data_IF_455679988523
#
_entry.id   IF_455679988523
#
_cell.length_a   1.000
_cell.length_b   1.000
_cell.length_c   1.000
_cell.angle_alpha   90.00
_cell.angle_beta   90.00
_cell.angle_gamma   90.00
#
_symmetry.space_group_name_H-M   'P 1'
#
loop_
_entity.id
_entity.type
_entity.pdbx_description
1 polymer ?
#
# COMPACT_ATOMS: atom_id res chain seq x y z
N UNK A 1 -9.89 20.93 7.03
CA UNK A 1 -10.18 20.03 8.07
C UNK A 1 -9.75 18.64 7.62
N UNK A 2 -8.75 17.88 8.46
CA UNK A 2 -7.95 16.67 7.82
C UNK A 2 -9.31 15.48 8.36
N UNK A 3 -9.63 15.29 7.63
CA UNK A 3 -10.83 13.85 8.14
C UNK A 3 -10.39 12.47 7.88
N UNK A 4 -11.08 11.58 8.53
CA UNK A 4 -10.38 10.31 8.67
C UNK A 4 -10.34 9.65 7.09
N UNK A 5 -11.16 10.12 6.01
CA UNK A 5 -10.77 9.73 4.65
C UNK A 5 -9.44 10.27 3.69
N UNK A 6 -9.35 11.66 4.35
CA UNK A 6 -7.83 12.52 3.80
C UNK A 6 -6.66 11.63 4.23
N UNK A 7 -6.66 11.03 5.43
CA UNK A 7 -5.85 9.93 6.22
C UNK A 7 -5.40 9.46 5.29
N UNK A 8 -6.39 7.92 4.96
CA UNK A 8 -6.49 7.22 4.52
C UNK A 8 -5.63 6.99 2.98
N UNK A 9 -6.27 8.34 2.17
CA UNK A 9 -6.13 8.84 0.61
C UNK A 9 -4.67 9.60 0.94
N UNK A 10 -3.85 10.09 2.38
CA UNK A 10 -2.58 9.97 2.12
C UNK A 10 -1.70 9.15 2.41
N UNK A 11 -2.37 8.06 3.03
CA UNK A 11 -1.10 6.45 3.51
C UNK A 11 -1.17 5.98 1.87
N UNK A 12 -2.57 5.66 1.39
CA UNK A 12 -2.66 5.35 -0.31
C UNK A 12 -1.56 5.87 -0.88
N UNK A 13 -1.32 7.22 -1.18
CA UNK A 13 -1.00 8.36 -2.07
C UNK A 13 0.70 7.62 -1.78
N UNK A 14 1.19 8.02 -0.26
CA UNK A 14 2.60 7.27 -0.22
C UNK A 14 3.04 6.18 -0.29
N UNK A 15 1.93 5.41 -0.20
CA UNK A 15 2.59 3.63 -0.50
C UNK A 15 3.02 3.31 -2.00
N UNK A 16 1.60 4.12 -2.54
CA UNK A 16 2.31 4.05 -3.73
C UNK A 16 3.30 4.67 -4.69
N UNK A 17 4.03 5.99 -4.26
CA UNK A 17 5.44 6.82 -4.44
C UNK A 17 6.13 6.00 -3.76
N UNK A 18 6.32 5.05 -2.72
CA UNK A 18 7.48 4.33 -2.24
C UNK A 18 7.22 3.06 -2.79
N UNK A 19 6.53 2.93 -3.51
CA UNK A 19 6.25 1.37 -4.52
C UNK A 19 7.04 2.06 -5.52
N UNK A 20 6.88 3.40 -6.12
CA UNK A 20 7.44 3.82 -7.41
C UNK A 20 8.96 3.92 -7.31
N UNK A 21 8.98 4.37 -6.00
CA UNK A 21 10.55 4.85 -5.79
C UNK A 21 11.36 3.27 -5.89
N UNK A 22 10.85 1.62 -5.52
CA UNK A 22 11.46 1.00 -5.56
C UNK A 22 11.96 -0.11 -7.42
N UNK A 23 11.13 0.37 -8.17
CA UNK A 23 11.31 0.74 -9.53
C UNK A 23 13.01 1.68 -9.52
N UNK A 24 12.70 2.68 -9.26
CA UNK A 24 13.89 3.54 -9.38
C UNK A 24 15.32 2.81 -9.07
N UNK A 25 16.44 3.69 -9.37
CA UNK A 25 17.86 3.44 -9.51
C UNK A 25 18.15 4.78 -9.29
N UNK A 26 19.54 4.64 -8.03
CA UNK A 26 20.34 5.94 -7.82
C UNK A 26 20.80 6.67 -8.75
N UNK A 27 20.67 6.25 -10.51
CA UNK A 27 20.59 7.06 -11.73
C UNK A 27 19.62 7.66 -12.01
N UNK A 28 18.20 7.63 -11.78
CA UNK A 28 17.23 7.81 -12.34
C UNK A 28 17.14 9.50 -11.53
N UNK A 29 16.27 10.29 -12.25
CA UNK A 29 16.53 11.84 -11.99
C UNK A 29 15.07 12.24 -10.64
N UNK A 30 15.95 13.03 -9.85
CA UNK A 30 15.31 13.25 -8.55
C UNK A 30 13.84 13.95 -9.30
N UNK A 31 13.81 15.11 -10.28
CA UNK A 31 12.43 15.47 -10.73
C UNK A 31 12.18 14.81 -12.16
N UNK A 32 11.72 13.82 -12.36
CA UNK A 32 10.81 12.59 -13.61
C UNK A 32 9.97 14.01 -14.05
N UNK A 33 9.78 13.98 -14.73
CA UNK A 33 8.36 14.20 -15.85
C UNK A 33 6.93 13.25 -15.82
N UNK A 34 5.87 14.05 -15.84
CA UNK A 34 4.85 13.09 -15.82
C UNK A 34 4.66 12.09 -16.76
N UNK A 35 5.19 12.13 -18.02
CA UNK A 35 5.19 11.41 -18.91
C UNK A 35 5.84 9.85 -18.53
N UNK A 36 7.02 9.96 -17.56
CA UNK A 36 7.69 9.11 -17.01
C UNK A 36 7.03 8.54 -15.66
N UNK A 37 6.13 8.94 -15.01
CA UNK A 37 5.74 8.86 -14.03
C UNK A 37 4.49 7.98 -13.88
N UNK A 38 3.78 8.66 -14.83
CA UNK A 38 2.24 7.68 -15.28
C UNK A 38 2.18 6.66 -15.31
N UNK A 39 3.33 5.71 -16.10
CA UNK A 39 3.41 4.50 -16.81
C UNK A 39 3.82 3.46 -15.83
N UNK A 40 4.63 4.27 -14.38
CA UNK A 40 5.09 3.64 -13.16
C UNK A 40 3.84 3.84 -12.66
N UNK A 41 2.98 5.02 -12.12
CA UNK A 41 1.95 4.64 -11.26
C UNK A 41 0.81 3.57 -11.99
N UNK A 42 0.51 3.93 -13.27
CA UNK A 42 -0.51 3.02 -13.37
C UNK A 42 -0.05 1.64 -13.60
N UNK A 43 0.71 0.90 -13.53
CA UNK A 43 1.58 -0.42 -13.40
C UNK A 43 1.73 -0.33 -11.64
N UNK A 44 2.09 0.17 -10.90
CA UNK A 44 1.79 -0.01 -9.34
C UNK A 44 0.45 -0.24 -8.86
N UNK A 45 -0.52 1.04 -9.69
CA UNK A 45 -2.02 0.68 -9.29
C UNK A 45 -3.12 -0.73 -9.70
N UNK A 46 -2.26 -1.05 -10.92
CA UNK A 46 -2.53 -2.35 -12.14
C UNK A 46 -2.33 -3.44 -10.87
N UNK A 47 -0.79 -3.66 -10.46
CA UNK A 47 -0.52 -5.03 -9.89
C UNK A 47 -1.45 -4.49 -8.48
N UNK A 48 -1.29 -3.77 -7.85
CA UNK A 48 -2.20 -3.63 -6.50
C UNK A 48 -3.71 -4.25 -6.46
N UNK A 49 -4.72 -3.49 -7.56
CA UNK A 49 -5.75 -4.11 -7.66
C UNK A 49 -5.93 -5.53 -7.92
N UNK A 50 -4.60 -5.83 -9.16
CA UNK A 50 -4.79 -7.45 -9.50
C UNK A 50 -4.71 -8.59 -8.04
N UNK A 51 -3.91 -7.42 -7.18
CA UNK A 51 -3.30 -8.82 -5.96
C UNK A 51 -4.88 -8.51 -4.78
N UNK A 52 -5.48 -7.27 -5.09
CA UNK A 52 -6.75 -6.90 -4.44
C UNK A 52 -7.66 -8.13 -4.58
N UNK A 53 -7.77 -8.48 -6.26
CA UNK A 53 -8.94 -9.37 -6.38
C UNK A 53 -8.29 -11.01 -6.28
N UNK A 54 -7.17 -10.87 -6.59
CA UNK A 54 -6.69 -12.50 -5.71
C UNK A 54 -7.04 -12.76 -4.47
N UNK A 55 -6.60 -11.79 -3.64
CA UNK A 55 -6.99 -11.91 -2.24
C UNK A 55 -8.61 -12.13 -1.95
N UNK A 56 -9.57 -11.27 -2.77
CA UNK A 56 -10.74 -11.42 -2.72
C UNK A 56 -11.38 -12.45 -3.26
N UNK A 57 -10.96 -13.56 -3.99
CA UNK A 57 -11.46 -14.75 -4.48
C UNK A 57 -10.87 -15.55 -3.09
N UNK A 58 -9.77 -15.70 -2.55
CA UNK A 58 -9.25 -16.40 -2.01
C UNK A 58 -9.70 -16.42 -0.49
N UNK A 59 -10.02 -15.17 0.02
CA UNK A 59 -10.93 -15.06 1.70
C UNK A 59 -11.92 -14.70 1.46
N UNK A 60 -12.84 -14.17 0.34
CA UNK A 60 -14.09 -13.86 0.02
C UNK A 60 -13.92 -12.44 0.64
N UNK A 61 -14.89 -11.47 0.64
CA UNK A 61 -15.00 -10.54 1.69
C UNK A 61 -14.99 -10.23 2.86
N UNK A 62 -14.12 -10.43 3.70
CA UNK A 62 -13.55 -11.18 4.97
C UNK A 62 -13.31 -9.59 6.06
N UNK A 63 -12.87 -8.56 4.97
CA UNK A 63 -12.48 -7.62 5.08
C UNK A 63 -13.15 -7.15 5.53
N UNK A 64 -14.60 -6.84 4.91
CA UNK A 64 -15.69 -6.19 5.24
C UNK A 64 -16.23 -5.97 6.72
N UNK A 65 -16.11 -7.65 7.41
CA UNK A 65 -15.99 -8.04 8.88
C UNK A 65 -15.12 -7.03 9.75
N UNK A 66 -14.10 -6.20 9.58
CA UNK A 66 -13.00 -5.55 10.12
C UNK A 66 -13.78 -3.94 10.47
N UNK A 67 -13.54 -3.81 11.64
CA UNK A 67 -13.12 -2.22 11.64
C UNK A 67 -12.28 -1.50 11.43
N UNK A 68 -12.61 -0.19 11.12
CA UNK A 68 -11.39 1.17 11.05
C UNK A 68 -10.05 0.94 11.60
N UNK A 69 -9.96 0.35 12.49
CA UNK A 69 -9.20 0.92 13.95
C UNK A 69 -8.47 -0.88 12.76
N UNK A 70 -9.03 -1.66 13.11
CA UNK A 70 -8.33 -3.14 12.52
C UNK A 70 -7.37 -2.97 11.40
N UNK A 71 -7.79 -1.93 10.30
CA UNK A 71 -7.14 -1.78 8.97
C UNK A 71 -5.55 -0.43 9.14
N UNK A 72 -5.95 0.28 10.30
CA UNK A 72 -4.85 1.11 11.23
C UNK A 72 -3.78 0.19 11.71
N UNK A 73 -4.32 -0.56 12.43
CA UNK A 73 -3.55 -1.65 12.83
C UNK A 73 -2.78 -2.68 12.11
N UNK A 74 -3.23 -3.15 11.10
CA UNK A 74 -2.81 -4.01 9.87
C UNK A 74 -1.41 -3.20 8.88
N UNK A 75 -1.80 -2.00 8.94
CA UNK A 75 -1.04 -0.78 8.41
C UNK A 75 0.36 -0.62 8.81
N UNK A 76 0.13 -0.55 10.24
CA UNK A 76 1.10 -0.05 11.36
C UNK A 76 1.88 -1.45 11.57
N UNK A 77 1.39 -2.65 11.31
CA UNK A 77 1.86 -4.02 11.34
C UNK A 77 3.16 -4.23 9.90
N UNK A 78 2.74 -3.73 8.79
CA UNK A 78 3.16 -3.50 7.64
C UNK A 78 4.37 -2.63 7.51
N UNK A 79 4.35 -1.48 8.63
CA UNK A 79 5.22 -0.26 8.09
C UNK A 79 6.41 -0.60 9.30
N UNK A 80 6.28 -1.45 10.13
CA UNK A 80 6.93 -2.13 11.16
C UNK A 80 7.92 -2.94 10.64
N UNK A 81 6.87 -3.86 9.46
CA UNK A 81 8.04 -5.02 8.84
C UNK A 81 8.64 -4.26 7.95
N UNK A 82 8.24 -3.37 7.40
CA UNK A 82 9.58 -2.69 6.28
C UNK A 82 10.50 -2.06 7.00
N UNK A 83 10.29 -1.48 8.20
CA UNK A 83 11.71 -0.59 8.84
C UNK A 83 12.06 -1.97 9.69
N UNK A 84 12.34 -3.02 9.97
CA UNK A 84 12.63 -4.33 10.35
C UNK A 84 13.88 -4.85 9.15
N UNK A 85 13.10 -4.40 7.91
CA UNK A 85 13.68 -5.48 6.43
C UNK A 85 14.58 -4.36 6.84
N UNK A 86 14.84 -2.90 6.12
CA UNK A 86 15.45 -2.28 5.63
C UNK A 86 16.76 -2.25 7.13
N UNK A 87 16.48 -2.16 8.77
CA UNK A 87 17.86 -1.91 9.90
C UNK A 87 18.34 -3.22 9.79
N UNK A 88 17.70 -4.63 9.13
CA UNK A 88 18.28 -5.56 8.79
C UNK A 88 19.58 -5.74 7.31
N UNK A 89 19.53 -4.27 6.84
CA UNK A 89 20.56 -4.29 5.55
C UNK A 89 19.77 -5.50 4.56
N UNK A 90 18.45 -5.29 4.11
CA UNK A 90 17.32 -6.55 3.80
C UNK A 90 17.86 -7.54 3.83
N UNK A 91 18.74 -8.44 4.68
CA UNK A 91 18.85 -9.80 4.70
C UNK A 91 17.50 -10.25 5.79
N UNK A 92 16.86 -10.81 4.40
CA UNK A 92 15.99 -11.68 4.80
C UNK A 92 15.87 -13.25 4.88
N UNK A 93 15.71 -13.74 5.70
CA UNK A 93 16.47 -15.42 5.78
C UNK A 93 15.26 -16.31 5.07
N UNK A 94 13.92 -15.52 4.98
CA UNK A 94 12.95 -16.16 4.15
C UNK A 94 11.58 -14.96 4.75
N UNK A 95 11.22 -14.16 3.85
CA UNK A 95 10.52 -12.82 4.13
C UNK A 95 9.83 -12.62 2.56
N UNK A 96 8.61 -12.05 2.55
CA UNK A 96 8.17 -11.35 1.88
C UNK A 96 8.89 -10.02 1.85
N UNK A 97 9.20 -9.41 0.28
CA UNK A 97 9.97 -8.12 0.45
C UNK A 97 9.12 -6.57 0.50
N UNK A 98 9.96 -5.50 0.71
CA UNK A 98 9.22 -4.16 1.28
C UNK A 98 8.07 -3.79 -0.14
N UNK A 99 8.23 -4.37 -1.21
CA UNK A 99 6.93 -3.95 -2.21
C UNK A 99 5.54 -4.96 -1.48
N UNK A 100 5.62 -6.14 -1.50
CA UNK A 100 4.71 -6.78 -0.73
C UNK A 100 4.17 -6.25 0.35
N UNK A 101 4.69 -5.71 1.37
CA UNK A 101 4.09 -4.48 2.65
C UNK A 101 3.43 -3.61 2.28
N UNK A 102 3.64 -2.52 1.07
CA UNK A 102 3.37 -1.42 0.31
C UNK A 102 2.07 -1.97 0.00
N UNK A 103 2.23 -2.87 -0.92
CA UNK A 103 0.75 -3.49 -1.95
C UNK A 103 -0.31 -3.71 -0.37
N UNK A 104 0.04 -4.25 0.61
CA UNK A 104 -0.87 -5.23 1.43
C UNK A 104 -1.66 -3.04 2.13
N UNK A 105 -0.22 -2.04 2.71
CA UNK A 105 -0.82 -0.84 2.82
C UNK A 105 -1.69 -0.35 2.13
N UNK A 106 -1.73 -0.33 0.94
CA UNK A 106 -2.93 0.34 -0.05
C UNK A 106 -3.68 -0.48 -0.15
N UNK A 107 -4.02 -2.42 -0.05
CA UNK A 107 -5.47 -2.59 -0.06
C UNK A 107 -5.97 -2.34 1.55
N UNK A 108 -5.05 -1.93 2.69
CA UNK A 108 -6.19 -1.37 3.92
C UNK A 108 -6.50 -0.40 3.84
N UNK A 109 -5.78 0.36 3.00
CA UNK A 109 -6.03 1.63 2.92
C UNK A 109 -7.31 2.29 1.79
N UNK A 110 -7.50 1.27 1.00
CA UNK A 110 -8.70 1.02 0.18
C UNK A 110 -9.69 0.44 0.77
N UNK A 111 -9.59 -0.52 1.16
CA UNK A 111 -10.62 -1.08 2.25
C UNK A 111 -11.42 -0.64 3.35
N UNK A 112 -10.35 0.35 4.03
CA UNK A 112 -11.41 1.67 4.80
C UNK A 112 -11.88 2.48 3.73
N UNK A 113 -11.29 3.46 3.01
CA UNK A 113 -12.24 4.07 2.14
C UNK A 113 -13.14 3.72 1.48
N UNK A 114 -13.23 2.21 1.12
CA UNK A 114 -14.67 1.78 0.49
C UNK A 114 -15.69 1.63 1.94
N UNK A 115 -15.43 0.68 3.35
CA UNK A 115 -16.17 0.86 4.20
C UNK A 115 -17.05 2.46 4.52
N UNK A 116 -15.92 3.53 4.81
CA UNK A 116 -16.13 5.26 5.15
C UNK A 116 -17.40 5.36 4.03
N UNK A 117 -17.28 4.91 2.67
CA UNK A 117 -17.46 6.01 1.42
C UNK A 117 -19.05 4.86 1.33
N UNK A 118 -19.38 3.59 2.48
CA UNK A 118 -20.62 2.75 2.34
C UNK A 118 -21.40 3.68 3.67
N UNK A 119 -20.56 4.23 4.29
CA UNK A 119 -21.15 4.56 5.77
C UNK A 119 -21.20 3.67 6.83
N UNK A 120 -20.17 2.83 6.76
CA UNK A 120 -19.50 2.00 7.66
C UNK A 120 -18.28 2.40 8.64
N UNK A 121 -18.68 2.90 9.83
CA UNK A 121 -17.26 3.06 10.37
C UNK A 121 -16.77 1.26 11.50
#
# INVERSE_FOLDING_TARGET
ADDIPSEFKGILNYAVVGLMQLLLTEEDAEDLDVKTVQPLYDSVISNAKSLMINKNHDYGEAWRSMSQESYTDLILAKLLRIKQIIANKEKTLISEGIDANYYDIINYAIFALIMISEGKH
#
